data_IF_216365769105
#
_entry.id   IF_216365769105
#
_cell.length_a   1.000
_cell.length_b   1.000
_cell.length_c   1.000
_cell.angle_alpha   90.00
_cell.angle_beta   90.00
_cell.angle_gamma   90.00
#
_symmetry.space_group_name_H-M   'P 1'
#
loop_
_entity.id
_entity.type
_entity.pdbx_description
1 polymer ?
#
# COMPACT_ATOMS: atom_id res chain seq x y z
N UNK A 1 2.82 5.56 52.14
CA UNK A 1 2.41 6.54 51.61
C UNK A 1 4.00 7.57 51.19
N UNK A 2 3.87 6.90 50.02
CA UNK A 2 5.15 8.13 49.25
C UNK A 2 3.84 8.08 48.08
N UNK A 3 3.80 9.57 47.81
CA UNK A 3 3.03 9.93 46.82
C UNK A 3 3.27 9.90 45.30
N UNK A 4 2.27 9.84 44.64
CA UNK A 4 1.98 9.71 43.07
C UNK A 4 2.46 11.27 42.61
N UNK A 5 3.46 11.34 42.50
CA UNK A 5 4.10 12.70 41.23
C UNK A 5 3.37 12.35 40.17
N UNK A 6 2.06 13.08 39.55
CA UNK A 6 1.02 13.28 38.43
C UNK A 6 2.42 14.26 37.48
N UNK A 7 2.01 14.20 36.40
CA UNK A 7 2.67 15.15 35.18
C UNK A 7 4.32 15.65 34.71
N UNK A 8 4.85 14.31 34.50
CA UNK A 8 5.84 14.38 33.69
C UNK A 8 5.03 13.61 32.12
N UNK A 9 4.31 14.29 30.83
CA UNK A 9 4.04 13.92 29.56
C UNK A 9 4.68 12.83 29.27
N UNK A 10 5.01 11.32 28.79
CA UNK A 10 5.30 10.15 28.52
C UNK A 10 6.72 10.92 27.60
N UNK A 11 7.60 10.68 27.79
CA UNK A 11 8.83 11.56 26.67
C UNK A 11 8.63 10.06 25.77
N UNK A 12 8.42 9.87 24.21
CA UNK A 12 8.07 9.03 23.78
C UNK A 12 9.18 8.06 23.28
N UNK A 13 10.42 9.09 23.34
CA UNK A 13 12.03 8.57 23.37
C UNK A 13 12.83 8.03 24.84
N UNK A 14 11.93 8.57 25.92
CA UNK A 14 12.32 7.92 27.07
C UNK A 14 11.42 6.46 26.91
N UNK A 15 10.45 6.23 26.64
CA UNK A 15 9.63 4.88 26.58
C UNK A 15 10.39 4.19 25.37
N UNK A 16 10.90 4.40 24.42
CA UNK A 16 11.49 3.69 23.02
C UNK A 16 12.78 3.07 23.96
N UNK A 17 13.55 4.14 25.40
CA UNK A 17 14.68 4.11 25.59
C UNK A 17 14.90 3.15 26.18
N UNK A 18 13.57 2.78 27.37
CA UNK A 18 13.06 1.68 28.15
C UNK A 18 12.92 0.98 27.70
N UNK A 19 12.30 0.51 26.39
CA UNK A 19 12.06 -0.97 26.03
C UNK A 19 12.56 -1.77 25.90
N UNK A 20 14.50 -1.25 25.38
CA UNK A 20 14.95 -2.69 25.06
C UNK A 20 16.46 -1.50 24.64
N UNK A 21 17.13 -0.72 25.66
CA UNK A 21 18.22 -0.42 25.18
C UNK A 21 19.16 -0.43 26.86
N UNK A 22 20.14 -1.37 26.20
CA UNK A 22 21.41 -2.18 27.54
C UNK A 22 22.27 -0.35 26.98
N UNK A 23 22.65 -0.35 27.62
CA UNK A 23 23.88 1.06 27.87
C UNK A 23 25.10 1.11 27.16
N UNK A 24 25.50 -0.74 27.61
CA UNK A 24 27.05 -0.90 27.17
C UNK A 24 27.18 -1.46 25.68
N UNK A 25 26.59 -1.80 25.16
CA UNK A 25 26.25 -2.09 23.83
C UNK A 25 26.98 -0.97 22.76
N UNK A 26 27.92 -1.34 22.28
CA UNK A 26 29.18 -0.03 21.60
C UNK A 26 28.31 0.36 20.53
N UNK A 27 27.30 1.70 20.22
CA UNK A 27 26.73 2.49 19.64
C UNK A 27 27.17 2.56 17.89
N UNK A 28 28.23 2.29 17.47
CA UNK A 28 28.25 3.15 16.03
C UNK A 28 28.29 2.06 15.17
N UNK A 29 27.46 1.12 14.76
CA UNK A 29 27.05 0.09 13.52
C UNK A 29 25.72 0.10 13.48
N UNK A 30 24.66 -0.01 14.84
CA UNK A 30 23.13 -0.52 14.67
C UNK A 30 22.20 0.79 14.69
N UNK A 31 23.29 2.38 14.38
CA UNK A 31 22.13 3.40 14.44
C UNK A 31 21.65 3.58 13.35
N UNK A 32 22.36 3.73 12.25
CA UNK A 32 21.25 4.13 10.66
C UNK A 32 20.49 2.79 10.15
N UNK A 33 20.38 1.75 10.55
CA UNK A 33 19.38 1.12 10.38
C UNK A 33 18.26 1.24 11.00
N UNK A 34 18.78 1.08 12.41
CA UNK A 34 17.17 1.35 13.64
C UNK A 34 16.77 2.61 13.08
N UNK A 35 18.01 3.62 13.17
CA UNK A 35 16.94 4.87 12.60
C UNK A 35 16.11 4.76 10.99
N UNK A 36 16.64 4.31 10.15
CA UNK A 36 16.21 4.30 8.73
C UNK A 36 14.75 3.55 9.33
N UNK A 37 14.25 2.29 10.14
CA UNK A 37 13.64 1.77 10.08
C UNK A 37 12.58 2.53 11.39
N UNK A 38 12.93 3.40 11.95
CA UNK A 38 12.01 4.23 13.13
C UNK A 38 11.56 5.61 12.65
N UNK A 39 12.66 6.07 11.77
CA UNK A 39 12.25 7.10 10.57
C UNK A 39 11.11 6.83 9.62
N UNK A 40 11.33 5.43 9.10
CA UNK A 40 10.23 5.10 7.94
C UNK A 40 8.97 4.60 8.66
N UNK A 41 8.97 4.33 9.91
CA UNK A 41 7.78 3.86 11.00
C UNK A 41 7.16 5.02 11.36
N UNK A 42 7.76 6.31 11.50
CA UNK A 42 7.27 7.63 11.59
C UNK A 42 6.84 8.30 10.77
N UNK A 43 7.68 8.53 9.54
CA UNK A 43 6.60 8.35 7.96
C UNK A 43 5.36 7.66 7.56
N UNK A 44 5.28 6.67 8.05
CA UNK A 44 3.95 5.74 7.98
C UNK A 44 3.05 5.43 9.16
N UNK A 45 3.15 5.96 10.45
CA UNK A 45 2.69 5.95 11.46
C UNK A 45 2.05 7.71 11.63
N UNK A 46 1.34 7.86 10.63
CA UNK A 46 0.80 9.82 10.43
C UNK A 46 0.22 10.26 11.75
N UNK A 47 0.21 9.00 12.63
CA UNK A 47 -1.05 9.78 14.12
C UNK A 47 -0.39 8.38 15.06
N UNK A 48 1.00 8.94 15.59
CA UNK A 48 2.00 8.36 16.29
C UNK A 48 1.28 8.92 17.86
N UNK A 49 -0.03 7.92 18.37
CA UNK A 49 -0.52 7.75 19.29
C UNK A 49 0.50 6.97 20.12
N UNK A 50 1.63 7.20 21.27
CA UNK A 50 2.24 6.41 22.22
C UNK A 50 0.80 5.36 23.34
N UNK A 51 -0.54 5.80 22.78
CA UNK A 51 -1.31 4.67 23.14
C UNK A 51 -1.03 3.43 22.72
N UNK A 52 -0.64 3.61 21.36
CA UNK A 52 -1.08 2.10 20.29
C UNK A 52 0.48 1.73 20.30
N UNK A 53 1.61 1.98 20.72
CA UNK A 53 3.18 1.76 20.91
C UNK A 53 3.09 0.13 21.20
N UNK A 54 2.55 -0.10 22.30
CA UNK A 54 2.07 -2.20 22.16
C UNK A 54 1.80 -2.41 20.85
N UNK A 55 0.99 -2.06 20.37
CA UNK A 55 0.16 -2.87 19.37
C UNK A 55 1.09 -2.45 17.93
N UNK A 56 2.22 -1.89 17.78
CA UNK A 56 2.92 -1.50 16.51
C UNK A 56 4.12 -2.63 17.04
N UNK A 57 4.30 -2.63 18.08
CA UNK A 57 5.62 -3.91 18.87
C UNK A 57 5.04 -5.41 18.52
N UNK A 58 3.98 -5.37 18.50
CA UNK A 58 2.86 -6.88 18.25
C UNK A 58 2.35 -7.14 17.14
N UNK A 59 2.38 -6.05 16.17
CA UNK A 59 1.93 -6.56 14.51
C UNK A 59 2.87 -7.49 13.80
N UNK A 60 4.17 -7.33 13.81
CA UNK A 60 4.75 -8.35 12.94
C UNK A 60 4.65 -9.77 13.77
N UNK A 61 4.51 -9.66 14.97
CA UNK A 61 4.32 -11.14 15.07
C UNK A 61 3.14 -11.60 14.91
N UNK A 62 1.68 -10.40 15.23
CA UNK A 62 0.30 -11.21 14.92
C UNK A 62 0.26 -11.00 13.26
N UNK A 63 0.99 -10.54 12.44
CA UNK A 63 1.02 -11.02 10.75
C UNK A 63 1.79 -12.13 10.38
N UNK A 64 2.89 -12.39 11.04
CA UNK A 64 3.36 -13.76 11.01
C UNK A 64 3.06 -15.24 11.36
N UNK A 65 2.32 -14.45 12.56
CA UNK A 65 0.91 -15.60 12.93
C UNK A 65 0.15 -15.57 12.09
N UNK A 66 -0.73 -14.61 11.44
CA UNK A 66 -1.34 -15.29 10.22
C UNK A 66 -1.09 -15.91 9.05
N UNK A 67 -0.37 -15.61 8.71
CA UNK A 67 0.30 -16.11 7.45
C UNK A 67 1.21 -17.48 7.38
N UNK A 68 1.71 -18.20 8.90
CA UNK A 68 1.79 -19.20 9.42
C UNK A 68 0.98 -20.15 9.40
N UNK A 69 0.00 -20.15 10.20
CA UNK A 69 -1.15 -20.63 10.45
C UNK A 69 -2.09 -20.76 9.63
N UNK A 70 -2.76 -20.01 8.80
CA UNK A 70 -3.59 -20.32 7.14
C UNK A 70 -2.96 -20.35 6.48
N UNK A 71 -3.08 -21.16 5.55
CA UNK A 71 -2.81 -21.26 4.02
C UNK A 71 -4.06 -20.75 3.32
N UNK A 72 -3.06 -19.92 2.45
CA UNK A 72 -4.11 -19.16 1.30
C UNK A 72 -4.92 -17.82 2.18
N UNK A 73 -5.17 -16.71 0.89
CA UNK A 73 -5.68 -16.03 1.25
C UNK A 73 -7.44 -15.86 2.07
N UNK A 74 -7.85 -16.88 1.37
CA UNK A 74 -9.16 -16.74 1.72
C UNK A 74 -9.06 -17.47 3.49
N UNK A 75 -8.38 -18.34 4.24
CA UNK A 75 -8.29 -18.90 5.56
C UNK A 75 -8.08 -17.32 6.33
N UNK A 76 -6.93 -16.97 5.74
CA UNK A 76 -6.24 -15.52 5.84
C UNK A 76 -7.64 -14.27 6.46
N UNK A 77 -8.36 -14.39 5.63
CA UNK A 77 -10.11 -13.53 5.33
C UNK A 77 -10.61 -13.91 6.99
N UNK A 78 -11.00 -14.96 6.43
CA UNK A 78 -11.58 -16.06 7.52
C UNK A 78 -11.51 -15.36 8.93
N UNK A 79 -10.19 -16.02 9.34
CA UNK A 79 -9.24 -15.61 10.76
C UNK A 79 -9.43 -14.01 10.93
N UNK A 80 -9.27 -13.07 10.15
CA UNK A 80 -9.17 -11.72 10.46
C UNK A 80 -11.02 -11.73 11.04
N UNK A 81 -11.75 -11.79 10.03
CA UNK A 81 -13.48 -11.81 10.49
C UNK A 81 -13.88 -12.25 11.63
N UNK A 82 -13.39 -13.48 12.05
CA UNK A 82 -13.57 -14.26 13.33
C UNK A 82 -13.00 -14.19 14.58
N UNK A 83 -11.68 -13.49 14.82
CA UNK A 83 -10.80 -13.38 15.66
C UNK A 83 -10.50 -12.17 16.33
N UNK A 84 -10.82 -11.66 16.96
CA UNK A 84 -10.43 -10.15 17.53
C UNK A 84 -9.40 -9.79 17.65
N UNK A 85 -8.44 -11.22 17.71
CA UNK A 85 -6.81 -10.64 17.87
C UNK A 85 -6.34 -10.16 16.63
N UNK A 86 -6.99 -10.26 15.94
CA UNK A 86 -6.65 -9.71 14.45
C UNK A 86 -7.08 -8.23 14.39
N UNK A 87 -7.86 -7.51 15.26
CA UNK A 87 -8.60 -6.52 15.41
C UNK A 87 -7.57 -5.24 15.80
N UNK A 88 -6.93 -4.86 15.37
CA UNK A 88 -5.55 -3.85 15.87
C UNK A 88 -5.29 -3.22 15.24
N UNK A 89 -5.29 -1.85 15.59
CA UNK A 89 -4.70 -0.47 14.78
C UNK A 89 -3.64 -1.06 14.00
N UNK A 90 -2.14 -1.29 14.66
CA UNK A 90 -0.90 -1.89 14.64
C UNK A 90 -0.42 -2.33 13.52
N UNK A 91 -1.48 -3.91 13.52
CA UNK A 91 -1.76 -4.81 12.54
C UNK A 91 -2.11 -4.09 10.78
N UNK A 92 -3.34 -3.30 11.26
CA UNK A 92 -3.62 -2.55 10.09
C UNK A 92 -2.50 -1.90 9.05
N UNK A 93 -2.05 -0.95 10.24
CA UNK A 93 -0.66 0.05 9.84
C UNK A 93 -0.02 -0.84 9.07
N UNK A 94 0.38 -2.22 9.65
CA UNK A 94 1.38 -3.12 9.48
C UNK A 94 1.55 -3.77 7.65
N UNK A 95 0.05 -4.20 7.92
CA UNK A 95 -0.48 -4.99 6.48
C UNK A 95 -0.36 -3.31 5.13
N UNK A 96 -0.66 -2.54 6.01
CA UNK A 96 -0.61 -1.87 4.82
C UNK A 96 0.68 -1.11 4.06
N UNK A 97 1.73 -0.98 5.27
CA UNK A 97 2.79 -0.96 4.84
C UNK A 97 3.66 -1.63 4.18
N UNK A 98 3.34 -3.11 4.26
CA UNK A 98 3.73 -4.94 3.58
C UNK A 98 3.58 -5.05 2.47
N UNK A 99 1.81 -4.42 1.97
CA UNK A 99 1.33 -4.28 0.70
C UNK A 99 1.96 -3.43 0.11
N UNK A 100 2.41 -2.27 0.60
CA UNK A 100 3.40 -1.12 -0.40
C UNK A 100 4.20 -1.75 -0.80
N UNK A 101 5.55 -2.69 0.00
CA UNK A 101 6.57 -2.72 -0.35
C UNK A 101 6.85 -4.13 -1.28
N UNK A 102 5.45 -4.95 -0.86
CA UNK A 102 5.21 -5.95 -2.30
C UNK A 102 4.88 -5.55 -3.76
N UNK A 103 4.62 -4.36 -4.07
CA UNK A 103 3.95 -3.88 -5.15
C UNK A 103 5.24 -3.94 -6.04
N UNK A 104 6.37 -4.13 -5.46
CA UNK A 104 7.65 -4.19 -6.84
C UNK A 104 7.92 -6.10 -7.04
N UNK A 105 7.59 -6.88 -5.85
CA UNK A 105 8.13 -8.15 -6.29
C UNK A 105 6.66 -9.25 -6.63
N UNK A 106 5.39 -8.47 -6.12
CA UNK A 106 4.22 -9.63 -6.47
C UNK A 106 2.87 -8.67 -6.55
N UNK A 107 2.52 -7.89 -7.43
CA UNK A 107 1.16 -7.60 -7.38
C UNK A 107 0.03 -8.23 -6.83
N UNK A 108 -0.10 -9.18 -6.52
CA UNK A 108 -1.38 -10.51 -5.91
C UNK A 108 -0.70 -10.43 -4.49
N UNK A 109 0.18 -10.20 -4.23
CA UNK A 109 0.61 -10.52 -2.81
C UNK A 109 0.13 -9.13 -2.15
N UNK A 110 0.33 -8.05 -2.90
CA UNK A 110 0.26 -6.79 -2.63
C UNK A 110 -1.66 -6.85 -2.37
N UNK A 111 -1.89 -7.13 -3.10
CA UNK A 111 -3.57 -6.98 -3.56
C UNK A 111 -4.17 -7.96 -1.90
N UNK A 112 -3.55 -8.93 -1.69
CA UNK A 112 -4.32 -9.82 -0.87
C UNK A 112 -3.52 -9.20 0.58
N UNK A 113 -2.68 -8.61 0.77
CA UNK A 113 -2.71 -7.72 1.74
C UNK A 113 -3.08 -6.23 2.28
N UNK A 114 -3.53 -5.37 0.99
CA UNK A 114 -4.05 -4.93 1.34
C UNK A 114 -5.50 -4.97 1.69
N UNK A 115 -6.54 -6.32 1.05
CA UNK A 115 -7.62 -6.62 1.20
C UNK A 115 -7.59 -7.01 2.85
N UNK A 116 -7.29 -7.48 3.37
CA UNK A 116 -6.45 -7.76 4.53
C UNK A 116 -6.63 -6.61 5.83
N UNK A 117 -5.90 -5.87 5.12
CA UNK A 117 -5.74 -4.53 5.80
C UNK A 117 -7.33 -3.27 6.05
N UNK A 118 -7.59 -4.20 4.61
CA UNK A 118 -9.39 -3.53 4.85
C UNK A 118 -9.75 -4.09 5.88
N UNK A 119 -10.08 -6.05 5.67
CA UNK A 119 -10.91 -6.58 7.12
C UNK A 119 -10.87 -6.07 8.22
N UNK A 120 -9.43 -6.06 8.54
CA UNK A 120 -8.79 -5.69 9.40
C UNK A 120 -9.59 -4.11 10.10
N UNK A 121 -9.26 -3.03 9.15
CA UNK A 121 -9.91 -1.78 9.48
C UNK A 121 -11.17 -1.47 9.38
N UNK A 122 -12.43 -2.24 8.98
CA UNK A 122 -13.43 -2.58 9.01
C UNK A 122 -14.03 -2.98 10.44
N UNK A 123 -12.93 -3.95 11.06
CA UNK A 123 -13.31 -4.24 11.98
C UNK A 123 -12.81 -3.73 13.34
N UNK A 124 -11.64 -2.18 13.31
CA UNK A 124 -11.47 -1.65 14.58
C UNK A 124 -12.57 -1.00 15.18
N UNK A 125 -12.73 -0.90 16.35
CA UNK A 125 -14.05 -0.25 17.12
C UNK A 125 -13.41 1.41 17.73
N UNK A 126 -14.34 1.92 16.95
CA UNK A 126 -14.40 3.57 16.80
C UNK A 126 -14.38 3.91 18.12
N UNK A 127 -15.03 3.32 18.92
CA UNK A 127 -15.10 3.16 20.24
C UNK A 127 -13.54 3.71 20.92
N UNK A 128 -13.07 2.60 20.50
CA UNK A 128 -11.45 2.14 21.11
C UNK A 128 -10.40 3.61 20.53
N UNK A 129 -10.61 3.63 19.38
CA UNK A 129 -9.75 4.27 18.04
C UNK A 129 -9.92 5.36 17.71
N UNK A 130 -11.20 6.63 18.68
CA UNK A 130 -11.58 7.45 18.11
C UNK A 130 -12.18 7.37 16.70
N UNK A 131 -13.61 7.95 16.32
CA UNK A 131 -14.01 7.69 15.21
C UNK A 131 -13.49 8.32 14.38
N UNK A 132 -13.35 9.60 13.93
CA UNK A 132 -12.92 9.96 12.71
C UNK A 132 -11.39 9.43 12.50
N UNK A 133 -10.27 9.19 13.48
CA UNK A 133 -9.11 8.49 13.16
C UNK A 133 -9.31 6.86 12.94
N UNK A 134 -10.33 6.40 12.65
CA UNK A 134 -10.97 4.97 12.63
C UNK A 134 -11.39 5.14 10.91
N UNK A 135 -12.20 6.33 10.76
CA UNK A 135 -12.41 6.37 9.68
C UNK A 135 -11.29 7.10 8.57
N UNK A 136 -10.73 7.69 8.60
CA UNK A 136 -9.25 7.60 8.29
C UNK A 136 -8.66 6.66 7.45
N UNK A 137 -8.10 5.50 8.81
CA UNK A 137 -7.36 4.51 8.62
C UNK A 137 -8.22 3.78 7.63
N UNK A 138 -9.75 3.53 7.57
CA UNK A 138 -10.35 2.80 7.16
C UNK A 138 -9.99 3.48 4.86
N UNK A 139 -10.35 4.85 5.06
CA UNK A 139 -10.21 5.38 3.62
C UNK A 139 -8.82 5.27 2.99
N UNK A 140 -7.75 4.62 3.99
CA UNK A 140 -6.20 4.74 3.35
C UNK A 140 -6.07 3.26 3.01
N UNK A 141 -6.52 2.48 3.62
CA UNK A 141 -6.52 0.80 3.64
C UNK A 141 -7.87 0.57 2.67
N UNK A 142 -8.40 1.31 1.90
CA UNK A 142 -9.33 1.38 0.66
C UNK A 142 -8.72 1.87 -0.31
N UNK A 143 -7.49 3.15 -0.49
CA UNK A 143 -6.93 3.68 -1.11
C UNK A 143 -5.40 2.99 -1.49
N UNK A 144 -5.07 2.40 -0.70
CA UNK A 144 -4.20 1.42 -0.70
C UNK A 144 -4.81 -0.09 -1.59
N UNK A 145 -5.73 -0.42 -1.17
CA UNK A 145 -6.43 -1.80 -2.05
C UNK A 145 -7.09 -1.35 -3.36
N UNK A 146 -7.37 -0.18 -3.79
CA UNK A 146 -7.50 0.37 -5.08
C UNK A 146 -6.15 0.18 -5.68
N UNK A 147 -5.39 0.76 -5.49
CA UNK A 147 -3.80 0.70 -6.44
C UNK A 147 -3.28 -0.25 -6.57
N UNK A 148 -3.68 -1.52 -5.62
CA UNK A 148 -3.17 -2.84 -5.56
C UNK A 148 -4.18 -3.38 -6.75
N UNK A 149 -5.39 -3.54 -6.79
CA UNK A 149 -6.30 -3.95 -7.73
C UNK A 149 -5.93 -2.93 -8.92
N UNK A 150 -5.72 -2.16 -8.92
CA UNK A 150 -5.66 -1.26 -10.55
C UNK A 150 -4.03 -2.03 -11.40
N UNK A 151 -2.98 -2.18 -10.35
CA UNK A 151 -1.96 -2.81 -10.79
C UNK A 151 -2.24 -4.60 -11.56
N UNK A 152 -3.12 -5.20 -10.82
CA UNK A 152 -3.67 -6.15 -11.42
C UNK A 152 -4.51 -6.31 -12.78
N UNK A 153 -4.97 -5.09 -13.15
CA UNK A 153 -5.83 -4.44 -14.15
C UNK A 153 -7.27 -4.76 -13.89
N UNK A 154 -7.42 -4.96 -12.24
CA UNK A 154 -8.77 -4.99 -11.65
C UNK A 154 -9.29 -3.90 -11.52
N UNK A 155 -9.90 -2.84 -12.48
CA UNK A 155 -10.74 -1.84 -12.77
C UNK A 155 -11.45 -1.41 -11.93
N UNK A 156 -12.62 -2.25 -12.32
CA UNK A 156 -14.08 -2.16 -11.79
C UNK A 156 -14.38 -2.38 -10.12
N UNK A 157 -12.83 -3.33 -9.66
CA UNK A 157 -12.47 -3.63 -8.07
C UNK A 157 -11.98 -2.21 -7.70
N UNK A 158 -10.88 -1.60 -8.22
CA UNK A 158 -10.40 -0.63 -7.84
C UNK A 158 -11.61 1.15 -7.90
N UNK A 159 -12.25 0.79 -8.72
CA UNK A 159 -13.31 2.19 -8.62
C UNK A 159 -14.13 2.21 -7.84
N UNK A 160 -14.77 0.39 -7.67
CA UNK A 160 -15.14 0.64 -5.81
C UNK A 160 -14.61 0.49 -4.55
N UNK A 161 -13.28 0.34 -4.41
CA UNK A 161 -12.42 0.82 -3.48
C UNK A 161 -12.23 2.27 -3.18
N UNK A 162 -12.08 2.81 -3.90
CA UNK A 162 -12.21 4.16 -4.72
C UNK A 162 -13.34 5.02 -4.07
N UNK A 163 -14.53 4.18 -4.49
CA UNK A 163 -15.57 4.68 -3.83
C UNK A 163 -15.82 5.03 -2.05
N UNK A 164 -15.68 3.39 -1.95
CA UNK A 164 -15.42 3.32 -0.31
C UNK A 164 -14.38 4.18 0.35
N UNK A 165 -13.08 4.39 -0.18
CA UNK A 165 -12.01 5.23 0.40
C UNK A 165 -12.77 7.05 0.36
N UNK A 166 -12.90 7.52 -0.28
CA UNK A 166 -13.97 8.92 -0.51
C UNK A 166 -14.90 8.62 0.70
N UNK A 167 -15.67 7.53 0.70
CA UNK A 167 -17.02 7.70 1.50
C UNK A 167 -16.46 7.56 2.88
N UNK A 168 -15.48 6.98 3.44
CA UNK A 168 -14.81 6.77 4.86
C UNK A 168 -14.35 8.36 4.98
N UNK A 169 -13.57 9.20 4.08
CA UNK A 169 -12.75 9.91 4.27
C UNK A 169 -13.28 11.31 4.35
N UNK A 170 -14.55 11.62 3.89
CA UNK A 170 -15.61 12.55 4.49
C UNK A 170 -16.08 12.36 6.02
N UNK A 171 -16.07 11.27 6.53
CA UNK A 171 -16.26 10.92 7.79
C UNK A 171 -15.16 10.94 8.70
N UNK A 172 -14.07 11.15 7.83
CA UNK A 172 -12.73 11.46 8.67
C UNK A 172 -12.36 12.58 9.52
N UNK A 173 -10.87 13.12 9.17
CA UNK A 173 -10.50 14.09 10.39
C UNK A 173 -10.67 15.29 8.54
N UNK A 174 -10.83 15.00 7.78
CA UNK A 174 -10.51 15.65 6.73
C UNK A 174 -8.88 16.45 6.15
N UNK A 175 -8.00 15.22 6.56
CA UNK A 175 -6.54 15.44 6.72
C UNK A 175 -5.85 15.92 5.41
N UNK A 176 -5.14 16.36 5.03
CA UNK A 176 -4.50 17.16 3.86
C UNK A 176 -3.75 15.91 3.17
N UNK A 177 -3.28 14.99 4.29
CA UNK A 177 -2.54 13.66 3.41
C UNK A 177 -3.44 12.73 2.93
N UNK A 178 -4.25 12.36 3.77
CA UNK A 178 -5.46 11.52 3.17
C UNK A 178 -6.34 12.54 1.86
N UNK A 179 -6.24 13.48 1.79
CA UNK A 179 -7.06 13.98 0.75
C UNK A 179 -5.89 13.77 -0.61
N UNK A 180 -4.67 14.32 -0.31
CA UNK A 180 -3.41 14.31 -1.27
C UNK A 180 -3.26 12.65 -2.01
N UNK A 181 -3.53 11.58 -0.86
CA UNK A 181 -3.79 10.12 -1.35
C UNK A 181 -4.61 9.75 -1.88
N UNK A 182 -5.76 10.33 -1.87
CA UNK A 182 -7.30 10.06 -2.52
C UNK A 182 -6.77 10.73 -3.31
N UNK A 183 -6.26 12.20 -4.00
CA UNK A 183 -5.91 12.75 -5.35
C UNK A 183 -5.14 11.95 -6.12
N UNK A 184 -3.67 11.39 -5.50
CA UNK A 184 -2.81 10.99 -6.36
C UNK A 184 -3.71 9.27 -6.62
N UNK A 185 -3.91 8.42 -6.00
CA UNK A 185 -4.69 7.37 -6.20
C UNK A 185 -6.04 7.68 -7.48
N UNK A 186 -6.61 8.89 -7.67
CA UNK A 186 -7.17 8.93 -8.86
C UNK A 186 -6.70 9.50 -9.47
N UNK A 187 -6.00 10.53 -9.69
CA UNK A 187 -4.82 10.40 -11.06
C UNK A 187 -4.33 8.96 -11.40
N UNK A 188 -3.43 8.23 -10.82
CA UNK A 188 -3.55 6.86 -10.75
C UNK A 188 -4.59 5.81 -11.37
N UNK A 189 -5.86 6.13 -11.50
CA UNK A 189 -6.54 5.54 -11.77
C UNK A 189 -6.98 6.16 -13.62
N UNK A 190 -7.42 7.59 -13.48
CA UNK A 190 -8.10 8.09 -14.79
C UNK A 190 -6.90 8.07 -15.67
N UNK A 191 -5.27 7.48 -15.53
CA UNK A 191 -4.17 7.87 -16.78
C UNK A 191 -4.53 7.09 -17.79
N UNK A 192 -5.34 6.27 -17.37
CA UNK A 192 -5.82 4.31 -18.67
C UNK A 192 -6.59 4.99 -19.01
N UNK A 193 -7.44 5.51 -18.85
CA UNK A 193 -8.87 5.85 -19.50
C UNK A 193 -8.63 7.08 -20.26
N UNK A 194 -7.54 8.07 -20.24
CA UNK A 194 -7.05 8.55 -21.06
C UNK A 194 -6.33 8.35 -22.55
N UNK A 195 -5.73 6.89 -22.25
CA UNK A 195 -5.03 5.98 -22.71
C UNK A 195 -5.79 5.45 -24.07
N UNK A 196 -7.53 6.05 -24.35
CA UNK A 196 -8.25 6.14 -25.52
C UNK A 196 -7.77 7.47 -26.73
N UNK A 197 -7.23 8.51 -25.86
CA UNK A 197 -7.24 9.72 -26.69
C UNK A 197 -5.60 9.70 -26.89
N UNK A 198 -4.66 8.67 -26.81
CA UNK A 198 -3.82 9.19 -28.49
C UNK A 198 -4.30 7.87 -29.28
N UNK A 199 -5.12 8.09 -29.90
CA UNK A 199 -4.67 8.50 -31.33
C UNK A 199 -3.65 8.85 -32.01
N UNK A 200 -2.55 7.65 -32.42
CA UNK A 200 -1.43 8.05 -32.70
C UNK A 200 -1.55 8.35 -34.05
N UNK A 201 -2.07 9.70 -34.27
CA UNK A 201 -1.83 10.53 -35.62
C UNK A 201 -0.70 10.60 -35.59
N UNK A 202 -0.14 10.91 -36.85
CA UNK A 202 1.03 10.77 -37.58
C UNK A 202 2.54 10.45 -36.93
N UNK A 203 2.45 8.85 -37.23
CA UNK A 203 3.88 8.04 -37.85
C UNK A 203 3.92 8.62 -39.31
N UNK A 204 4.13 9.65 -39.48
CA UNK A 204 4.33 10.09 -41.14
C UNK A 204 5.30 8.97 -41.69
N UNK A 205 4.25 8.25 -42.43
CA UNK A 205 4.94 7.05 -43.70
C UNK A 205 5.65 8.11 -44.45
N UNK A 206 7.05 7.99 -44.28
CA UNK A 206 7.45 8.57 -44.91
C UNK A 206 7.87 7.78 -46.28
N UNK A 207 6.99 7.72 -47.49
CA UNK A 207 7.37 7.41 -48.70
C UNK A 207 7.59 6.09 -49.10
N UNK A 208 5.87 5.39 -49.33
CA UNK A 208 6.38 4.38 -50.42
C UNK A 208 7.10 4.76 -51.53
N UNK A 209 7.89 4.15 -52.14
CA UNK A 209 8.26 4.14 -53.60
C UNK A 209 7.36 3.61 -54.59
N UNK A 210 7.52 4.45 -55.33
CA UNK A 210 6.15 3.78 -56.38
C UNK A 210 6.51 2.55 -57.42
N UNK A 211 5.70 1.59 -57.58
CA UNK A 211 5.83 0.55 -58.59
C UNK A 211 7.35 0.58 -59.45
N UNK A 212 8.37 0.44 -59.62
CA UNK A 212 8.78 0.41 -61.29
C UNK A 212 8.37 -0.68 -62.36
N UNK A 213 7.65 -0.10 -63.16
CA UNK A 213 7.60 -1.17 -63.96
C UNK A 213 8.40 -1.38 -64.44
N UNK A 214 8.63 -2.96 -64.67
CA UNK A 214 10.15 -3.49 -65.28
C UNK A 214 9.11 -3.78 -67.03
N UNK A 215 9.78 -3.59 -68.50
CA UNK A 215 9.51 -3.87 -69.21
C UNK A 215 10.21 -5.13 -69.74
N UNK A 216 9.10 -5.60 -69.70
CA UNK A 216 9.55 -7.36 -70.43
C UNK A 216 10.59 -7.11 -72.06
N UNK A 217 11.58 -7.70 -71.96
CA UNK A 217 12.60 -7.87 -73.20
C UNK A 217 12.40 -9.10 -73.59
N UNK A 218 11.39 -9.99 -74.56
CA UNK A 218 11.79 -11.18 -75.10
C UNK A 218 13.12 -11.57 -75.94
N UNK A 219 14.08 -12.35 -75.68
CA UNK A 219 14.78 -12.83 -76.63
C UNK A 219 15.39 -13.99 -75.63
N UNK A 220 15.13 -15.67 -76.14
CA UNK A 220 15.72 -16.56 -76.42
C UNK A 220 17.27 -16.26 -76.70
N UNK A 221 18.36 -17.34 -76.44
CA UNK A 221 19.18 -18.13 -76.67
C UNK A 221 19.65 -19.42 -75.49
N UNK A 222 19.51 -20.40 -75.44
CA UNK A 222 20.07 -21.85 -75.27
C UNK A 222 21.92 -21.67 -75.57
N UNK A 223 22.40 -22.31 -74.36
CA UNK A 223 23.05 -23.86 -75.06
C UNK A 223 24.10 -23.91 -73.65
N UNK A 224 23.99 -25.02 -72.59
CA UNK A 224 24.74 -26.52 -73.21
C UNK A 224 26.22 -25.77 -72.90
N UNK A 225 26.52 -26.63 -72.10
CA UNK A 225 28.04 -27.77 -71.69
C UNK A 225 28.14 -27.93 -70.39
#
# INVERSE_FOLDING_TARGET
>A
MTARNSEDPLNPLKLAATLHWNPEDRVMSRDLESKRVLDHWLQQIEHFDPIFAPEYVEAPALLSELLIEETGHRGRMERVQEDNLFHHWGLCQHLLAESQRSLSSSAVLSRDLSELAVAVAMRLDPGHYHLSWTEDLRAKAWCVHADACRRLNRVEEAEVAMGEAQKHAREGTASAELAARIEKTEMSLNWKVDGKRWNGGACASVGAPLPISVPDDPSSHSRVS
#
